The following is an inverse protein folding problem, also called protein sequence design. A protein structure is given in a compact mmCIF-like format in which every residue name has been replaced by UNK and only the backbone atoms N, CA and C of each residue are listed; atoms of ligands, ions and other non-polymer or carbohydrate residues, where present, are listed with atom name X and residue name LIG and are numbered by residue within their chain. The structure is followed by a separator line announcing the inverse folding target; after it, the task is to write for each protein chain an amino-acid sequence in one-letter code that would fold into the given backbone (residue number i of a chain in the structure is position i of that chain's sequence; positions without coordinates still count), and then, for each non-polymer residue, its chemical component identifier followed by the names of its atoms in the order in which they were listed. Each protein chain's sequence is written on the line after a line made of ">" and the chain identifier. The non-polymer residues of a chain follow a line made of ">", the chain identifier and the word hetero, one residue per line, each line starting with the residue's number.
data_IF_277707139201
#
_entry.id   IF_277707139201
#
_cell.length_a   1.000
_cell.length_b   1.000
_cell.length_c   1.000
_cell.angle_alpha   90.00
_cell.angle_beta   90.00
_cell.angle_gamma   90.00
#
_symmetry.space_group_name_H-M   'P 1'
#
loop_
_entity.id
_entity.type
_entity.pdbx_description
1 polymer ?
#
# COMPACT_ATOMS: atom_id res chain seq x y z
N UNK A 1 -15.46 22.47 -0.51
CA UNK A 1 -15.31 22.28 -1.21
C UNK A 1 -14.22 20.96 -2.23
N UNK A 2 -14.34 19.47 -2.36
CA UNK A 2 -13.78 18.49 -2.41
C UNK A 2 -13.44 19.05 -3.66
N UNK A 3 -11.71 19.18 -3.93
CA UNK A 3 -11.56 18.19 -5.91
C UNK A 3 -11.18 17.10 -6.16
N UNK A 4 -12.41 16.50 -6.58
CA UNK A 4 -12.17 15.04 -7.49
C UNK A 4 -11.31 15.07 -8.29
N UNK A 5 -11.20 15.98 -8.90
CA UNK A 5 -9.68 15.62 -10.17
C UNK A 5 -8.39 16.11 -9.45
N UNK A 6 -7.49 15.26 -10.05
CA UNK A 6 -6.11 15.42 -9.12
C UNK A 6 -5.31 14.94 -10.74
N UNK A 7 -4.84 15.93 -11.61
CA UNK A 7 -3.81 15.78 -12.39
C UNK A 7 -2.98 14.86 -12.26
N UNK A 8 -2.60 13.99 -13.42
CA UNK A 8 -0.77 13.53 -13.37
C UNK A 8 0.12 13.84 -12.83
N UNK A 9 0.71 13.56 -11.79
CA UNK A 9 1.76 14.05 -11.19
C UNK A 9 1.49 15.11 -10.06
N UNK A 10 0.16 15.60 -10.10
CA UNK A 10 -0.11 16.84 -8.89
C UNK A 10 0.00 16.34 -7.41
N UNK A 11 -0.05 14.81 -6.99
CA UNK A 11 0.42 14.30 -5.62
C UNK A 11 1.27 13.55 -5.65
N UNK A 12 2.59 14.01 -6.39
CA UNK A 12 3.54 12.94 -6.39
C UNK A 12 4.48 13.82 -4.98
N UNK A 13 4.92 13.28 -4.02
CA UNK A 13 6.16 13.58 -3.44
C UNK A 13 7.49 13.02 -3.11
N UNK A 14 8.45 13.24 -2.77
CA UNK A 14 10.15 12.23 -2.93
C UNK A 14 9.84 11.40 -2.74
N UNK A 15 8.97 10.63 -1.87
CA UNK A 15 8.73 8.80 -1.99
C UNK A 15 7.64 8.70 -1.94
N UNK A 16 6.58 8.66 -2.77
CA UNK A 16 5.20 8.54 -3.58
C UNK A 16 5.02 8.78 -4.92
N UNK A 17 4.37 8.26 -5.62
CA UNK A 17 4.40 8.44 -6.84
C UNK A 17 2.69 9.28 -6.82
N UNK A 18 1.74 8.78 -5.86
CA UNK A 18 1.01 9.46 -5.09
C UNK A 18 0.60 9.36 -3.84
N UNK A 19 0.62 10.67 -3.12
CA UNK A 19 -0.03 10.27 -1.73
C UNK A 19 -0.83 11.53 -1.90
N UNK A 20 -2.06 10.33 -1.54
CA UNK A 20 -3.29 11.25 -1.10
C UNK A 20 -4.22 10.84 0.70
N UNK A 21 -3.78 11.87 1.16
CA UNK A 21 -4.33 11.74 2.61
C UNK A 21 -6.03 12.20 2.68
N UNK A 22 -6.36 11.99 4.24
CA UNK A 22 -8.39 12.06 4.08
C UNK A 22 -8.01 13.76 4.58
N UNK A 23 -7.07 14.53 4.31
CA UNK A 23 -6.77 15.89 4.27
C UNK A 23 -6.94 16.56 2.67
N UNK A 24 -6.16 15.69 1.93
CA UNK A 24 -6.62 15.63 0.62
C UNK A 24 -7.46 15.68 -0.51
N UNK A 25 -7.96 14.63 0.06
CA UNK A 25 -9.13 13.59 -1.01
C UNK A 25 -10.46 14.53 0.00
N UNK A 26 -10.38 14.98 0.98
CA UNK A 26 -11.89 15.30 1.41
C UNK A 26 -12.36 13.74 2.26
N UNK A 27 -11.61 13.34 1.81
CA UNK A 27 -12.27 12.06 2.80
C UNK A 27 -11.82 11.83 4.31
N UNK A 28 -13.04 11.29 5.09
CA UNK A 28 -12.90 11.95 6.45
C UNK A 28 -11.74 10.82 7.50
N UNK A 29 -11.23 9.32 6.61
CA UNK A 29 -10.86 8.16 7.32
C UNK A 29 -9.64 7.90 6.60
N UNK A 30 -9.95 7.93 5.23
CA UNK A 30 -9.02 7.31 4.16
C UNK A 30 -7.79 7.59 3.46
N UNK A 31 -6.71 7.26 2.97
CA UNK A 31 -5.84 7.71 2.66
C UNK A 31 -5.39 6.83 1.33
N UNK A 32 -4.87 7.16 0.65
CA UNK A 32 -4.11 6.49 -0.82
C UNK A 32 -2.67 6.97 -0.88
N UNK A 33 -1.83 6.09 -1.12
CA UNK A 33 -0.25 6.10 -1.27
C UNK A 33 0.24 5.02 -2.32
N UNK A 34 1.08 5.82 -3.42
CA UNK A 34 1.67 4.51 -4.24
C UNK A 34 3.50 4.85 -3.88
N UNK A 35 3.65 3.95 -3.94
CA UNK A 35 5.28 4.22 -4.22
C UNK A 35 5.88 3.70 -5.17
N UNK A 36 7.32 3.68 -5.72
CA UNK A 36 7.67 3.41 -7.31
C UNK A 36 9.33 3.03 -6.87
N UNK A 37 9.60 1.88 -6.38
CA UNK A 37 11.09 0.80 -6.55
C UNK A 37 12.30 1.06 -7.53
N UNK A 38 11.17 2.34 -8.85
CA UNK A 38 12.56 2.88 -9.43
C UNK A 38 13.16 4.16 -8.50
N UNK A 39 12.01 4.54 -8.09
CA UNK A 39 12.58 5.62 -7.04
C UNK A 39 13.37 5.32 -6.04
N UNK A 40 13.21 4.87 -5.52
CA UNK A 40 13.95 4.11 -4.05
C UNK A 40 13.51 2.58 -3.91
N UNK A 41 14.29 2.09 -3.26
CA UNK A 41 14.58 0.43 -3.05
C UNK A 41 14.11 0.20 -2.11
N UNK A 42 13.73 0.87 -1.06
CA UNK A 42 12.92 0.62 0.24
C UNK A 42 12.23 1.72 0.57
N UNK A 43 10.90 1.42 1.68
CA UNK A 43 10.64 2.28 1.96
C UNK A 43 9.77 1.56 3.78
N UNK A 44 9.74 3.20 4.47
CA UNK A 44 9.78 2.64 5.90
C UNK A 44 8.76 3.49 6.28
N UNK A 45 7.53 3.02 6.76
CA UNK A 45 5.94 3.91 6.88
C UNK A 45 5.18 3.36 8.24
N UNK A 46 5.16 4.34 9.46
CA UNK A 46 4.88 4.62 10.47
C UNK A 46 2.76 4.51 10.55
N UNK A 47 2.38 3.88 10.91
CA UNK A 47 0.72 3.97 10.58
C UNK A 47 -0.08 4.24 11.82
N UNK A 48 0.37 5.70 12.17
CA UNK A 48 -0.12 6.06 13.36
C UNK A 48 -1.80 6.56 13.65
N UNK A 49 -2.25 5.80 14.44
CA UNK A 49 -3.85 5.96 14.70
C UNK A 49 -4.49 5.11 13.07
N UNK A 50 -3.67 4.05 12.59
CA UNK A 50 -4.39 3.75 11.12
C UNK A 50 -3.65 2.43 11.32
N UNK A 51 -4.72 1.82 10.27
CA UNK A 51 -4.48 0.10 9.77
C UNK A 51 -4.25 0.87 8.16
N UNK A 52 -3.84 -0.82 7.47
CA UNK A 52 -3.67 -0.56 5.63
C UNK A 52 -3.48 -1.65 5.54
N UNK A 53 -3.18 -1.43 4.27
CA UNK A 53 -3.16 -2.86 3.20
C UNK A 53 -2.40 -2.27 1.97
N UNK A 54 -1.27 -3.63 2.05
CA UNK A 54 0.08 -3.03 1.24
C UNK A 54 -0.57 -4.08 -0.36
N UNK A 55 -0.86 -3.57 -1.21
CA UNK A 55 -0.81 -3.96 -2.35
C UNK A 55 -0.42 -3.97 -3.40
N UNK A 56 0.52 -5.00 -4.30
CA UNK A 56 1.29 -4.77 -5.73
C UNK A 56 0.50 -4.67 -6.31
N UNK A 57 0.56 -3.40 -7.56
CA UNK A 57 0.15 -2.83 -8.62
C UNK A 57 0.78 -3.79 -9.76
N UNK A 58 2.70 -2.78 -9.91
CA UNK A 58 3.12 -4.16 -11.04
C UNK A 58 5.04 -4.16 -10.46
N UNK A 59 4.62 -5.22 -9.09
CA UNK A 59 6.00 -5.11 -8.48
C UNK A 59 6.02 -6.19 -8.10
N UNK A 60 7.08 -7.25 -7.78
CA UNK A 60 6.92 -8.45 -7.60
C UNK A 60 8.01 -8.85 -6.82
N UNK A 61 8.03 -10.02 -5.54
CA UNK A 61 9.24 -10.39 -4.67
C UNK A 61 9.60 -9.45 -4.29
N UNK A 62 8.27 -8.43 -3.71
CA UNK A 62 8.57 -7.55 -2.61
C UNK A 62 8.80 -8.59 -1.10
N UNK A 63 9.66 -7.91 -0.20
CA UNK A 63 9.81 -7.95 1.04
C UNK A 63 9.41 -6.94 1.87
N UNK A 64 8.79 -7.66 3.14
CA UNK A 64 7.95 -7.16 3.84
C UNK A 64 8.01 -7.05 5.51
N UNK A 65 8.46 -6.33 6.34
CA UNK A 65 8.52 -6.16 7.54
C UNK A 65 7.80 -5.53 8.12
N UNK A 66 6.63 -6.17 9.26
CA UNK A 66 6.24 -5.07 10.14
C UNK A 66 6.03 -6.05 11.66
N UNK A 67 6.52 -4.87 12.44
CA UNK A 67 7.22 -5.01 13.46
C UNK A 67 8.22 -5.61 13.75
N UNK A 68 8.74 -5.91 12.68
CA UNK A 68 9.86 -6.85 13.12
C UNK A 68 10.09 -8.48 12.36
N UNK A 69 8.67 -9.15 11.99
CA UNK A 69 7.67 -9.92 11.46
C UNK A 69 7.90 -9.75 10.17
N UNK A 70 8.39 -11.09 9.17
CA UNK A 70 9.02 -11.03 7.59
C UNK A 70 7.63 -11.28 7.23
N UNK A 71 7.98 -10.78 5.92
CA UNK A 71 6.75 -11.40 4.57
C UNK A 71 6.97 -11.32 3.81
N UNK A 72 6.96 -12.04 2.61
CA UNK A 72 7.23 -11.40 0.80
C UNK A 72 5.62 -11.57 0.35
N UNK A 73 5.76 -10.47 -0.60
CA UNK A 73 4.54 -10.23 -1.02
C UNK A 73 4.73 -11.01 -2.62
N UNK A 74 4.38 -11.92 -3.31
CA UNK A 74 4.84 -12.42 -4.52
C UNK A 74 4.26 -11.55 -6.11
N UNK A 75 3.54 -10.50 -5.63
CA UNK A 75 3.03 -9.40 -6.46
C UNK A 75 2.45 -9.88 -7.86
N UNK A 76 2.59 -8.96 -8.97
CA UNK A 76 2.00 -9.19 -10.43
C UNK A 76 2.81 -8.22 -11.40
N UNK A 77 3.01 -8.56 -12.48
CA UNK A 77 3.32 -7.74 -13.32
C UNK A 77 3.08 -6.11 -13.80
N UNK A 78 1.43 -6.54 -13.44
CA UNK A 78 0.85 -5.36 -13.98
C UNK A 78 -1.06 -5.30 -13.45
N UNK A 79 -1.73 -4.47 -13.36
CA UNK A 79 -2.94 -5.03 -12.60
C UNK A 79 -3.84 -5.96 -13.16
N UNK A 80 -3.40 -5.24 -14.41
CA UNK A 80 -4.27 -6.17 -15.68
C UNK A 80 -3.90 -7.46 -15.47
N UNK A 81 -2.69 -8.20 -15.31
CA UNK A 81 -2.03 -9.04 -15.53
C UNK A 81 -2.37 -10.15 -14.69
N UNK A 82 -2.79 -10.29 -13.59
CA UNK A 82 -3.30 -10.99 -12.49
C UNK A 82 -4.00 -10.50 -11.32
N UNK A 83 -4.61 -11.19 -10.66
CA UNK A 83 -4.69 -11.01 -9.41
C UNK A 83 -3.39 -10.92 -8.32
N UNK A 84 -3.45 -9.85 -7.60
CA UNK A 84 -2.11 -9.94 -6.89
C UNK A 84 -2.54 -10.48 -4.93
N UNK A 85 -1.55 -11.26 -5.10
CA UNK A 85 -1.71 -11.18 -2.96
C UNK A 85 -1.61 -9.68 -2.80
N UNK A 86 -1.98 -9.65 -0.72
CA UNK A 86 -1.77 -8.82 -0.61
C UNK A 86 -1.50 -8.79 1.25
N UNK A 87 -1.50 -7.91 2.13
CA UNK A 87 -0.87 -8.12 3.52
C UNK A 87 -1.70 -6.84 4.08
N UNK A 88 -2.52 -7.53 4.90
CA UNK A 88 -3.72 -6.56 6.24
C UNK A 88 -2.15 -6.06 7.07
N UNK A 89 -2.31 -4.73 7.47
CA UNK A 89 -1.18 -3.85 8.54
C UNK A 89 -1.91 -3.38 9.49
N UNK A 90 -1.69 -4.01 11.16
CA UNK A 90 -2.54 -3.41 11.84
C UNK A 90 -1.94 -1.83 12.16
N UNK A 91 -3.06 -1.44 12.82
CA UNK A 91 -2.85 -0.35 13.83
C UNK A 91 -1.90 0.13 14.12
N UNK A 92 -0.90 1.53 14.06
CA UNK A 92 0.36 1.25 15.09
C UNK A 92 1.59 0.77 14.30
N UNK A 93 1.55 -0.05 13.37
CA UNK A 93 2.35 -0.95 12.59
C UNK A 93 3.40 -0.16 12.25
N UNK A 94 4.75 -0.40 12.53
CA UNK A 94 6.12 0.19 11.56
C UNK A 94 6.23 -1.00 10.67
N UNK A 95 6.47 -0.29 9.47
CA UNK A 95 6.45 -1.65 8.48
C UNK A 95 7.49 -1.02 7.60
N UNK A 96 8.12 -1.75 7.00
CA UNK A 96 9.50 -1.46 5.98
C UNK A 96 8.93 -2.37 5.01
N UNK A 97 8.98 -2.23 3.76
CA UNK A 97 9.16 -3.14 2.36
C UNK A 97 10.43 -2.68 1.21
N UNK A 98 10.32 -3.78 1.15
CA UNK A 98 11.94 -3.22 -0.35
C UNK A 98 11.37 -4.37 -2.13
N UNK A 99 11.65 -3.61 -2.81
CA UNK A 99 11.99 -4.19 -4.09
C UNK A 99 12.34 -3.55 -5.46
N UNK A 100 12.56 -4.23 -6.53
CA UNK A 100 13.47 -4.00 -7.60
C UNK A 100 12.54 -3.23 -8.87
N UNK A 101 11.72 -3.26 -9.08
CA UNK A 101 11.10 -2.41 -9.93
C UNK A 101 9.65 -2.39 -9.74
N UNK A 102 8.92 -1.24 -9.94
CA UNK A 102 7.51 -1.26 -10.35
C UNK A 102 6.63 -0.76 -9.06
N UNK A 103 5.48 -0.61 -9.22
CA UNK A 103 5.47 0.23 -8.09
C UNK A 103 3.55 -1.18 -7.26
N UNK A 104 3.68 0.07 -5.77
CA UNK A 104 2.82 -1.05 -4.89
C UNK A 104 2.26 0.19 -4.18
N UNK A 105 1.18 -0.22 -3.89
CA UNK A 105 -0.19 0.64 -3.24
C UNK A 105 -0.24 0.81 -1.80
N UNK A 106 -0.82 1.42 -1.33
CA UNK A 106 -0.69 1.30 0.46
C UNK A 106 -2.50 2.08 0.55
N UNK A 107 -3.23 1.06 0.71
CA UNK A 107 -4.28 1.78 1.35
C UNK A 107 -4.52 1.76 3.16
N UNK A 108 -4.92 3.35 3.46
CA UNK A 108 -4.81 3.18 5.24
C UNK A 108 -6.48 3.49 5.02
N UNK A 109 -6.67 3.30 6.22
CA UNK A 109 -7.92 4.02 7.09
C UNK A 109 -7.90 4.22 8.35
N UNK A 110 -8.14 4.79 9.29
CA UNK A 110 -8.36 5.35 10.45
C UNK A 110 -8.94 4.34 11.13
N UNK A 111 -8.08 3.59 12.38
CA UNK A 111 -8.35 2.36 13.43
C UNK A 111 -8.13 2.95 14.65
N UNK A 112 -8.82 2.47 15.70
CA UNK A 112 -8.94 2.19 16.93
C UNK A 112 -8.48 0.78 17.76
N UNK A 113 -8.73 -0.15 17.06
CA UNK A 113 -8.83 -1.54 17.27
C UNK A 113 -7.44 -2.68 16.57
N UNK A 114 -6.83 -3.18 17.26
CA UNK A 114 -5.65 -3.55 16.68
C UNK A 114 -6.09 -5.22 16.69
N UNK A 115 -5.40 -5.42 14.92
CA UNK A 115 -6.21 -6.70 14.72
C UNK A 115 -4.59 -7.42 14.15
N UNK A 116 -4.68 -9.26 13.71
CA UNK A 116 -3.24 -9.67 13.70
C UNK A 116 -2.96 -9.33 12.38
N UNK A 117 -1.56 -8.90 11.97
CA UNK A 117 -1.16 -9.15 10.30
C UNK A 117 -1.69 -10.24 9.71
N UNK A 118 -2.09 -10.00 8.67
CA UNK A 118 -2.68 -11.24 7.66
C UNK A 118 -1.69 -11.13 6.71
N UNK A 119 -1.53 -12.40 6.02
CA UNK A 119 -0.80 -12.21 4.34
C UNK A 119 -1.87 -12.91 3.88
N UNK A 120 -2.65 -12.47 2.81
CA UNK A 120 -3.37 -13.35 1.53
C UNK A 120 -2.77 -13.25 0.85
N UNK A 121 -2.64 -14.86 0.10
CA UNK A 121 -2.39 -15.24 -1.09
C UNK A 121 -3.41 -14.82 -2.13
N UNK A 122 -3.13 -14.63 -3.33
CA UNK A 122 -3.75 -14.53 -4.62
C UNK A 122 -4.39 -15.83 -4.96
N UNK A 123 -3.94 -17.03 -4.67
CA UNK A 123 -5.29 -17.96 -4.86
C UNK A 123 -6.83 -17.94 -3.86
N UNK A 124 -6.85 -17.26 -2.81
CA UNK A 124 -7.49 -16.92 -1.75
C UNK A 124 -8.23 -15.84 -2.28
N UNK A 125 -8.22 -14.93 -3.02
CA UNK A 125 -8.82 -13.43 -3.41
C UNK A 125 -10.03 -14.18 -4.65
N UNK A 126 -11.06 -14.10 -4.18
CA UNK A 126 -12.42 -14.28 -4.90
C UNK A 126 -11.95 -13.09 -6.26
N UNK A 127 -12.27 -13.51 -7.25
CA UNK A 127 -12.56 -12.92 -8.83
C UNK A 127 -14.16 -13.07 -8.69
N UNK A 128 -15.04 -11.90 -9.32
CA UNK A 128 -16.18 -11.68 -9.50
C UNK A 128 -16.44 -11.23 -11.03
N UNK A 129 -17.38 -12.04 -11.46
CA UNK A 129 -17.14 -11.80 -13.04
C UNK A 129 -18.46 -11.24 -13.26
#
# INVERSE_FOLDING_TARGET
>A
MSNWYKPAGSLKTSEHEISLSPQDSGWEYCGFYTYNFATKSEFTVELNGREGVLLPLSTQNVSVSVDGQAFTLKGRTGVFAAVSDWIYLPVGSKVSFSGKSGEIALLTAQASEKFPVCYTPAEQVQVEV
#
